data_IF_869972417879
#
_entry.id   IF_869972417879
#
_cell.length_a   1.000
_cell.length_b   1.000
_cell.length_c   1.000
_cell.angle_alpha   90.00
_cell.angle_beta   90.00
_cell.angle_gamma   90.00
#
_symmetry.space_group_name_H-M   'P 1'
#
loop_
_entity.id
_entity.type
_entity.pdbx_description
1 polymer ?
#
# COMPACT_ATOMS: atom_id res chain seq x y z
N UNK A 1 -52.23 4.82 -29.82
CA UNK A 1 -51.63 5.47 -28.92
C UNK A 1 -49.98 4.11 -28.88
N UNK A 2 -48.96 4.60 -28.95
CA UNK A 2 -47.89 3.62 -29.00
C UNK A 2 -47.51 3.12 -27.22
N UNK A 3 -47.67 1.85 -27.44
CA UNK A 3 -47.67 1.07 -26.33
C UNK A 3 -46.24 1.50 -25.60
N UNK A 4 -46.33 1.69 -24.34
CA UNK A 4 -45.56 2.25 -23.06
C UNK A 4 -44.45 0.80 -23.51
N UNK A 5 -43.42 0.39 -24.08
CA UNK A 5 -42.75 -0.77 -23.77
C UNK A 5 -41.56 -0.22 -22.77
N UNK A 6 -42.09 -0.94 -21.80
CA UNK A 6 -41.56 -1.26 -20.65
C UNK A 6 -42.31 -0.02 -19.48
N UNK A 7 -43.56 0.25 -19.06
CA UNK A 7 -43.99 0.72 -18.21
C UNK A 7 -43.85 0.74 -16.76
N UNK A 8 -43.77 -0.72 -16.14
CA UNK A 8 -42.70 -0.80 -15.15
C UNK A 8 -41.51 -0.54 -14.57
N UNK A 9 -40.21 -0.67 -15.81
CA UNK A 9 -39.38 -0.59 -15.62
C UNK A 9 -38.04 -1.76 -14.92
N UNK A 10 -39.30 -2.89 -14.61
CA UNK A 10 -38.96 -3.90 -14.16
C UNK A 10 -37.47 -4.46 -14.64
N UNK A 11 -37.21 -4.39 -16.03
CA UNK A 11 -36.15 -4.73 -16.82
C UNK A 11 -34.77 -3.92 -16.99
N UNK A 12 -35.11 -2.32 -17.04
CA UNK A 12 -34.06 -1.76 -16.15
C UNK A 12 -33.18 -1.76 -15.59
N UNK A 13 -34.49 -2.39 -14.14
CA UNK A 13 -33.48 -2.44 -12.81
C UNK A 13 -32.66 -3.51 -12.92
N UNK A 14 -33.46 -4.56 -13.36
CA UNK A 14 -32.47 -5.82 -13.59
C UNK A 14 -31.18 -5.81 -14.51
N UNK A 15 -31.17 -4.97 -15.44
CA UNK A 15 -29.89 -4.94 -16.13
C UNK A 15 -29.17 -3.85 -15.20
N UNK A 16 -29.19 -2.66 -14.39
CA UNK A 16 -28.82 -2.05 -13.56
C UNK A 16 -27.77 -2.57 -12.60
N UNK A 17 -28.87 -3.96 -11.96
CA UNK A 17 -28.61 -4.22 -10.57
C UNK A 17 -27.32 -5.39 -11.65
N UNK A 18 -27.64 -5.90 -12.38
CA UNK A 18 -26.31 -7.40 -13.00
C UNK A 18 -25.37 -5.86 -13.65
N UNK A 19 -25.13 -4.78 -13.76
CA UNK A 19 -24.08 -4.21 -14.54
C UNK A 19 -23.42 -3.69 -13.17
N UNK A 20 -23.56 -3.51 -12.05
CA UNK A 20 -23.42 -2.65 -10.85
C UNK A 20 -22.35 -4.16 -10.36
N UNK A 21 -23.28 -4.94 -10.40
CA UNK A 21 -22.61 -6.67 -9.75
C UNK A 21 -21.34 -7.29 -10.77
N UNK A 22 -21.40 -6.57 -11.95
CA UNK A 22 -20.53 -7.54 -12.69
C UNK A 22 -19.21 -6.23 -13.19
N UNK A 23 -19.48 -5.18 -12.47
CA UNK A 23 -18.60 -3.97 -12.47
C UNK A 23 -18.73 -3.15 -13.39
N UNK A 24 -19.49 -3.31 -14.58
CA UNK A 24 -19.98 -2.73 -15.96
C UNK A 24 -19.92 -1.37 -15.68
N UNK A 25 -19.63 -0.23 -16.37
CA UNK A 25 -20.13 1.09 -16.52
C UNK A 25 -21.62 1.40 -17.02
N UNK A 26 -22.70 1.66 -15.82
CA UNK A 26 -23.60 2.16 -16.34
C UNK A 26 -23.66 3.03 -17.08
N UNK A 27 -24.10 2.93 -18.22
CA UNK A 27 -24.26 4.07 -19.40
C UNK A 27 -25.37 3.53 -20.29
N UNK A 28 -26.46 4.72 -20.77
CA UNK A 28 -27.53 4.21 -21.57
C UNK A 28 -27.17 3.43 -22.82
N UNK A 29 -25.78 2.96 -23.54
CA UNK A 29 -26.24 2.54 -24.45
C UNK A 29 -25.42 1.01 -24.07
N UNK A 30 -24.80 0.94 -22.55
CA UNK A 30 -24.51 -0.39 -22.43
C UNK A 30 -26.26 -0.68 -22.12
N UNK A 31 -26.85 -0.47 -21.02
CA UNK A 31 -28.41 -0.79 -21.01
C UNK A 31 -28.66 -1.18 -22.51
N UNK A 32 -28.74 -0.05 -23.50
CA UNK A 32 -29.57 -0.57 -24.83
C UNK A 32 -29.02 -1.95 -25.06
N UNK A 33 -27.42 -2.38 -25.02
CA UNK A 33 -27.28 -3.69 -25.55
C UNK A 33 -28.25 -4.82 -24.40
N UNK A 34 -27.89 -4.98 -23.46
CA UNK A 34 -29.07 -5.65 -22.83
C UNK A 34 -30.25 -5.64 -22.11
N UNK A 35 -30.71 -4.65 -22.92
CA UNK A 35 -32.37 -4.53 -23.07
C UNK A 35 -33.05 -5.40 -24.00
N UNK A 36 -34.35 -6.41 -23.91
CA UNK A 36 -35.09 -7.06 -24.22
C UNK A 36 -35.56 -5.89 -26.03
N UNK A 37 -36.32 -5.00 -24.96
CA UNK A 37 -37.15 -4.38 -26.04
C UNK A 37 -36.62 -2.69 -26.42
N UNK A 38 -36.01 -2.37 -25.51
CA UNK A 38 -35.72 -0.75 -25.85
C UNK A 38 -33.74 -0.93 -26.62
N UNK A 39 -33.75 -0.90 -27.70
CA UNK A 39 -32.62 -1.48 -28.07
C UNK A 39 -31.72 0.02 -28.68
N UNK A 40 -32.33 0.90 -28.06
CA UNK A 40 -31.91 2.83 -28.52
C UNK A 40 -31.74 3.43 -26.81
N UNK A 41 -30.44 4.37 -26.92
CA UNK A 41 -29.61 5.07 -26.15
C UNK A 41 -30.76 6.14 -25.95
N UNK A 42 -31.38 6.50 -26.62
CA UNK A 42 -32.53 7.62 -26.59
C UNK A 42 -34.43 7.48 -26.05
N UNK A 43 -34.10 6.06 -26.16
CA UNK A 43 -35.00 5.58 -25.37
C UNK A 43 -35.56 5.45 -23.57
N UNK A 44 -33.85 5.76 -22.97
CA UNK A 44 -33.68 5.91 -22.05
C UNK A 44 -33.42 7.17 -21.49
N UNK A 45 -32.75 8.09 -22.68
CA UNK A 45 -32.47 9.28 -21.72
C UNK A 45 -33.93 10.38 -22.26
N UNK A 46 -34.76 10.08 -22.95
CA UNK A 46 -35.89 10.63 -23.50
C UNK A 46 -36.49 10.78 -22.50
N UNK A 47 -36.67 10.09 -21.19
CA UNK A 47 -37.69 9.57 -20.29
C UNK A 47 -37.27 9.83 -18.93
N UNK A 48 -37.94 10.94 -18.10
CA UNK A 48 -37.17 10.69 -17.22
C UNK A 48 -37.17 10.38 -15.83
N UNK A 49 -38.18 9.10 -16.21
CA UNK A 49 -38.08 8.31 -14.46
C UNK A 49 -36.75 6.88 -14.81
N UNK A 50 -36.95 6.73 -16.13
CA UNK A 50 -36.06 5.69 -16.53
C UNK A 50 -34.60 6.62 -16.04
N UNK A 51 -34.23 7.82 -16.50
CA UNK A 51 -33.09 8.76 -16.42
C UNK A 51 -32.80 8.55 -14.96
N UNK A 52 -33.53 9.03 -14.15
CA UNK A 52 -33.09 8.93 -12.93
C UNK A 52 -32.87 7.76 -12.25
N UNK A 53 -33.52 6.53 -11.95
CA UNK A 53 -32.76 5.36 -12.03
C UNK A 53 -31.45 5.15 -12.85
N UNK A 54 -31.35 5.38 -13.57
CA UNK A 54 -29.66 5.31 -14.58
C UNK A 54 -28.61 5.96 -13.48
N UNK A 55 -28.89 7.20 -13.20
CA UNK A 55 -28.63 8.03 -12.42
C UNK A 55 -28.03 7.91 -11.17
N UNK A 56 -29.28 6.96 -10.03
CA UNK A 56 -29.17 7.05 -9.05
C UNK A 56 -28.49 5.68 -8.91
N UNK A 57 -28.11 4.61 -10.12
CA UNK A 57 -27.51 3.45 -9.91
C UNK A 57 -26.07 3.58 -10.27
N UNK A 58 -25.85 4.74 -11.31
CA UNK A 58 -24.40 5.56 -11.54
C UNK A 58 -23.94 6.05 -10.44
N UNK A 59 -24.62 6.42 -9.49
CA UNK A 59 -24.27 7.56 -8.25
C UNK A 59 -23.62 6.45 -7.46
N UNK A 60 -24.76 5.05 -7.28
CA UNK A 60 -24.45 3.99 -5.98
C UNK A 60 -23.17 3.03 -6.62
N UNK A 61 -22.92 2.74 -7.62
CA UNK A 61 -21.30 2.36 -8.25
C UNK A 61 -20.55 2.99 -7.75
N UNK A 62 -20.24 4.26 -8.26
CA UNK A 62 -19.40 5.34 -7.89
C UNK A 62 -19.06 5.32 -6.91
N UNK A 63 -19.87 5.39 -5.55
CA UNK A 63 -20.06 5.34 -4.22
C UNK A 63 -19.17 4.11 -3.47
N UNK A 64 -19.51 2.99 -4.38
CA UNK A 64 -19.04 1.53 -4.11
C UNK A 64 -17.55 1.38 -4.79
N UNK A 65 -17.18 1.87 -5.78
CA UNK A 65 -15.86 2.32 -5.93
C UNK A 65 -15.19 2.77 -5.38
N UNK A 66 -15.33 4.08 -5.00
CA UNK A 66 -14.84 5.13 -4.59
C UNK A 66 -14.09 4.51 -2.83
N UNK A 67 -14.94 3.61 -2.31
CA UNK A 67 -15.32 2.68 -0.92
C UNK A 67 -13.87 1.37 -1.32
N UNK A 68 -14.16 0.71 -2.27
CA UNK A 68 -13.28 0.21 -2.72
C UNK A 68 -12.22 0.27 -2.59
N UNK A 69 -11.48 1.31 -3.36
CA UNK A 69 -10.25 2.43 -3.65
C UNK A 69 -9.37 2.28 -2.36
N UNK A 70 -9.97 3.14 -1.57
CA UNK A 70 -10.21 3.47 -0.56
C UNK A 70 -10.09 2.40 0.81
N UNK A 71 -10.25 1.21 0.79
CA UNK A 71 -10.19 0.13 1.21
C UNK A 71 -8.49 -0.55 0.61
N UNK A 72 -8.88 -0.53 -0.37
CA UNK A 72 -7.44 -1.43 -1.06
C UNK A 72 -6.38 -0.61 -1.08
N UNK A 73 -6.24 0.45 -0.99
CA UNK A 73 -5.21 1.37 -0.35
C UNK A 73 -4.84 1.52 0.98
N UNK A 74 -5.66 1.38 1.98
CA UNK A 74 -5.36 1.22 3.17
C UNK A 74 -4.33 -0.20 3.59
N UNK A 75 -5.34 -1.48 3.04
CA UNK A 75 -4.80 -2.73 2.90
C UNK A 75 -3.36 -2.66 2.59
N UNK A 76 -2.99 -2.13 1.35
CA UNK A 76 -1.90 -1.80 0.60
C UNK A 76 -0.76 -1.10 1.64
N UNK A 77 -1.16 -0.42 2.51
CA UNK A 77 -0.53 0.38 3.20
C UNK A 77 0.05 0.03 4.88
N UNK A 78 -1.06 -0.42 5.03
CA UNK A 78 -0.96 -1.64 6.13
C UNK A 78 0.47 -3.02 5.83
N UNK A 79 0.39 -3.45 4.75
CA UNK A 79 0.95 -4.48 4.33
C UNK A 79 2.44 -4.01 4.05
N UNK A 80 2.26 -2.59 3.84
CA UNK A 80 3.84 -2.55 3.06
C UNK A 80 4.14 -1.58 4.47
N UNK A 81 3.72 -1.13 5.74
CA UNK A 81 4.07 -1.20 7.05
C UNK A 81 4.60 -2.10 7.98
N UNK A 82 3.91 -3.21 7.75
CA UNK A 82 4.22 -4.68 8.48
C UNK A 82 5.38 -5.37 7.59
N UNK A 83 5.58 -5.09 6.87
CA UNK A 83 7.00 -5.74 6.20
C UNK A 83 8.12 -4.60 6.14
N UNK A 84 8.16 -3.22 6.63
CA UNK A 84 9.29 -2.08 6.75
C UNK A 84 9.27 -2.91 7.97
N UNK A 85 8.29 -2.57 8.98
CA UNK A 85 8.73 -3.42 10.39
C UNK A 85 9.43 -4.73 10.47
N UNK A 86 9.09 -5.37 9.66
CA UNK A 86 9.49 -7.17 9.79
C UNK A 86 11.18 -6.92 9.33
N UNK A 87 11.08 -5.99 8.32
CA UNK A 87 13.25 -5.71 7.77
C UNK A 87 13.82 -4.68 8.81
N UNK A 88 13.30 -4.23 9.46
CA UNK A 88 14.09 -3.43 9.99
C UNK A 88 14.39 -3.97 11.66
N UNK A 89 13.28 -4.91 12.46
CA UNK A 89 13.86 -6.24 12.73
C UNK A 89 14.71 -6.65 12.50
N UNK A 90 14.92 -7.42 10.82
CA UNK A 90 15.83 -8.00 10.72
C UNK A 90 17.52 -8.00 10.45
N UNK A 91 17.02 -6.07 10.56
CA UNK A 91 18.65 -5.59 10.14
C UNK A 91 19.04 -5.30 11.74
N UNK A 92 18.36 -5.21 12.33
CA UNK A 92 18.60 -4.93 14.04
C UNK A 92 19.39 -6.35 14.25
N UNK A 93 18.75 -7.32 14.19
CA UNK A 93 19.04 -8.51 14.51
C UNK A 93 20.78 -8.43 14.15
N UNK A 94 20.53 -8.76 12.38
CA UNK A 94 21.91 -8.60 11.73
C UNK A 94 22.84 -7.45 12.23
N UNK A 95 22.64 -6.44 12.70
CA UNK A 95 24.07 -5.53 13.09
C UNK A 95 23.84 -5.90 14.54
N UNK A 96 23.24 -6.94 15.46
CA UNK A 96 23.66 -7.47 16.35
C UNK A 96 24.79 -8.57 16.69
N UNK A 97 24.22 -9.39 15.52
CA UNK A 97 25.50 -10.19 15.47
C UNK A 97 26.52 -9.78 15.25
N UNK A 98 26.78 -9.05 13.83
CA UNK A 98 27.55 -8.28 13.28
C UNK A 98 28.79 -7.53 14.94
N UNK A 99 27.90 -7.26 15.91
CA UNK A 99 28.70 -6.24 16.37
C UNK A 99 28.91 -7.59 17.21
N UNK A 100 28.43 -8.83 18.07
CA UNK A 100 29.13 -9.94 18.48
C UNK A 100 30.01 -10.22 17.65
N UNK A 101 30.04 -10.78 16.79
CA UNK A 101 31.31 -11.40 16.12
C UNK A 101 32.24 -10.44 16.06
N UNK A 102 32.40 -8.80 15.78
CA UNK A 102 33.39 -8.34 15.88
C UNK A 102 34.36 -7.79 17.13
N UNK A 103 33.25 -8.08 18.38
CA UNK A 103 33.33 -7.84 19.61
C UNK A 103 34.55 -9.41 20.08
N UNK A 104 33.62 -10.73 19.72
CA UNK A 104 34.73 -12.17 19.58
C UNK A 104 36.18 -11.73 19.03
N UNK A 105 36.17 -11.45 17.61
CA UNK A 105 37.12 -11.24 17.05
C UNK A 105 38.48 -10.66 17.63
N UNK A 106 38.23 -9.12 18.22
CA UNK A 106 38.96 -8.07 18.93
C UNK A 106 39.27 -9.00 19.77
N UNK A 107 38.09 -9.88 21.16
CA UNK A 107 38.52 -10.38 22.10
C UNK A 107 39.58 -11.31 21.81
N UNK A 108 39.78 -12.65 20.89
CA UNK A 108 40.52 -13.62 20.41
C UNK A 108 41.51 -13.33 19.88
N UNK A 109 41.88 -11.47 19.49
CA UNK A 109 42.80 -10.99 19.22
C UNK A 109 43.81 -10.46 20.56
N UNK A 110 43.23 -10.02 21.53
CA UNK A 110 43.76 -9.33 22.56
C UNK A 110 44.07 -10.86 23.62
N UNK A 111 43.70 -11.97 23.33
CA UNK A 111 43.93 -13.35 24.26
C UNK A 111 45.00 -13.89 23.21
N UNK A 112 45.52 -13.51 22.04
CA UNK A 112 46.49 -14.45 21.36
C UNK A 112 48.15 -13.41 22.03
N UNK A 113 47.66 -12.17 22.41
CA UNK A 113 48.57 -11.35 22.02
C UNK A 113 48.81 -10.13 21.46
N UNK A 114 48.01 -9.79 20.54
CA UNK A 114 47.95 -9.09 19.71
C UNK A 114 47.20 -7.51 20.43
N UNK A 115 47.45 -7.05 21.65
CA UNK A 115 47.08 -5.86 22.17
C UNK A 115 47.66 -4.18 21.93
N UNK A 116 49.19 -4.85 21.57
CA UNK A 116 49.81 -3.63 21.04
C UNK A 116 49.24 -3.28 19.44
N UNK A 117 49.16 -3.96 18.87
CA UNK A 117 48.63 -4.18 17.25
C UNK A 117 47.14 -3.44 17.26
N UNK A 118 46.05 -3.78 18.20
CA UNK A 118 44.93 -3.26 18.19
C UNK A 118 45.31 -1.98 19.08
N UNK A 119 46.09 -1.53 19.90
CA UNK A 119 46.07 0.24 20.61
C UNK A 119 46.49 0.67 19.29
N UNK A 120 47.43 0.58 18.54
CA UNK A 120 48.15 0.90 17.27
C UNK A 120 47.09 0.79 16.15
N UNK A 121 46.36 0.48 16.18
CA UNK A 121 45.26 0.36 15.00
C UNK A 121 44.22 1.55 15.79
N UNK A 122 43.58 1.29 16.99
CA UNK A 122 42.74 2.29 17.33
C UNK A 122 43.29 3.90 17.53
N UNK A 123 44.99 4.12 17.78
CA UNK A 123 45.36 5.27 17.89
C UNK A 123 44.89 5.83 16.26
N UNK A 124 45.70 5.14 15.10
CA UNK A 124 45.18 5.64 14.04
C UNK A 124 44.09 6.04 13.64
N UNK A 125 43.01 5.11 14.06
CA UNK A 125 41.16 5.02 13.69
C UNK A 125 40.54 6.00 14.36
N UNK A 126 41.26 6.31 15.86
CA UNK A 126 40.81 7.75 16.97
C UNK A 126 40.60 9.05 15.30
N UNK A 127 41.75 9.81 14.49
CA UNK A 127 42.01 10.98 13.78
C UNK A 127 40.57 10.60 13.20
N UNK A 128 40.05 9.26 12.51
CA UNK A 128 39.19 9.13 11.56
C UNK A 128 37.71 9.36 12.25
N UNK A 129 37.66 8.98 13.73
CA UNK A 129 36.56 9.02 13.94
C UNK A 129 36.61 10.41 14.76
N UNK A 130 37.39 11.18 15.12
CA UNK A 130 37.42 12.34 15.72
C UNK A 130 36.98 13.14 14.48
N UNK A 131 37.24 13.14 12.58
CA UNK A 131 37.05 14.11 12.03
C UNK A 131 35.65 13.23 11.39
N UNK A 132 35.01 12.63 11.29
CA UNK A 132 33.42 11.72 11.37
C UNK A 132 32.88 12.67 12.34
N UNK A 133 32.92 12.99 13.57
CA UNK A 133 32.67 13.41 14.56
C UNK A 133 32.38 15.13 14.33
N UNK A 134 33.62 15.83 13.83
CA UNK A 134 33.26 17.24 13.31
C UNK A 134 32.24 17.36 12.65
N UNK A 135 32.09 16.41 11.63
CA UNK A 135 31.21 16.16 10.31
C UNK A 135 29.79 16.66 10.92
N UNK A 136 29.57 16.14 12.33
CA UNK A 136 28.26 15.95 12.81
C UNK A 136 27.35 14.65 11.98
N UNK A 137 28.23 13.47 11.74
CA UNK A 137 27.89 12.52 11.46
C UNK A 137 27.73 11.43 11.68
N UNK A 138 27.85 11.72 13.21
CA UNK A 138 28.07 10.43 14.21
C UNK A 138 26.75 10.76 15.41
N UNK A 139 25.99 9.97 15.66
CA UNK A 139 24.46 10.17 16.48
C UNK A 139 25.54 10.28 17.74
N UNK A 140 24.52 11.45 18.46
CA UNK A 140 25.55 11.70 19.75
C UNK A 140 25.90 11.17 21.41
N UNK A 141 25.56 9.40 21.10
CA UNK A 141 25.85 8.62 21.73
C UNK A 141 26.01 7.59 21.28
N UNK A 142 27.03 6.56 21.23
CA UNK A 142 27.10 5.40 20.64
C UNK A 142 26.86 4.48 22.25
N UNK A 143 25.47 3.95 22.35
CA UNK A 143 25.40 2.92 23.98
C UNK A 143 26.22 1.68 23.51
N UNK A 144 27.26 1.23 24.55
CA UNK A 144 27.81 0.43 25.05
C UNK A 144 26.38 -0.51 25.62
N UNK A 145 26.27 -1.34 25.26
CA UNK A 145 25.23 -2.18 25.49
C UNK A 145 26.04 -3.63 26.41
N UNK A 146 26.32 -3.54 27.62
CA UNK A 146 26.56 -4.55 28.09
C UNK A 146 25.38 -5.73 28.08
N UNK A 147 26.06 -7.13 27.56
CA UNK A 147 25.28 -8.01 27.20
C UNK A 147 25.99 -8.97 28.43
N UNK A 148 24.92 -9.41 29.68
CA UNK A 148 25.60 -9.91 30.43
C UNK A 148 25.06 -11.62 29.47
#
# INVERSE_FOLDING_TARGET
MRALLDPSNIELIKILDQLALEDVDITAREIARHHSVLKNASAFTRNPARMKLIVESRQKQLKARAVAISLASSVEYDRKSERSARDSEALALQLKRMIAAHAGLIRAVQLAGGMSALERFWKEYKEVGDAVQMLDAVPPKAIVLDIK
#
